data_IF_599467914703
#
_entry.id   IF_599467914703
#
_cell.length_a   1.000
_cell.length_b   1.000
_cell.length_c   1.000
_cell.angle_alpha   90.00
_cell.angle_beta   90.00
_cell.angle_gamma   90.00
#
_symmetry.space_group_name_H-M   'P 1'
#
loop_
_entity.id
_entity.type
_entity.pdbx_description
1 polymer ?
#
# COMPACT_ATOMS: atom_id res chain seq x y z
N UNK A 1 7.86 -21.26 -17.61
CA UNK A 1 6.19 -20.85 -16.76
C UNK A 1 6.44 -19.51 -15.82
N UNK A 2 7.47 -19.74 -15.22
CA UNK A 2 7.43 -18.88 -13.94
C UNK A 2 7.49 -17.55 -14.48
N UNK A 3 8.36 -17.08 -15.51
CA UNK A 3 8.27 -15.71 -16.13
C UNK A 3 7.31 -15.50 -16.47
N UNK A 4 6.05 -15.97 -17.24
CA UNK A 4 4.75 -15.48 -18.17
C UNK A 4 3.92 -15.03 -16.78
N UNK A 5 3.96 -15.62 -15.67
CA UNK A 5 2.95 -15.58 -14.74
C UNK A 5 3.08 -14.21 -14.08
N UNK A 6 3.78 -13.28 -13.73
CA UNK A 6 4.12 -12.13 -13.22
C UNK A 6 3.61 -11.32 -13.72
N UNK A 7 3.83 -11.44 -15.56
CA UNK A 7 3.39 -10.44 -16.83
C UNK A 7 2.10 -10.45 -16.91
N UNK A 8 1.17 -11.57 -16.59
CA UNK A 8 -0.16 -11.59 -16.66
C UNK A 8 -0.84 -11.41 -15.64
N UNK A 9 -0.06 -11.14 -14.35
CA UNK A 9 -0.64 -10.48 -13.03
C UNK A 9 -0.61 -8.93 -13.05
N UNK A 10 1.11 -8.66 -13.67
CA UNK A 10 0.83 -7.04 -14.15
C UNK A 10 -0.07 -6.55 -14.84
N UNK A 11 -0.20 -7.61 -16.28
CA UNK A 11 -1.31 -6.92 -17.05
C UNK A 11 -3.01 -7.11 -16.85
N UNK A 12 -3.33 -7.70 -15.58
CA UNK A 12 -4.62 -8.00 -14.39
C UNK A 12 -4.81 -6.66 -14.19
N UNK A 13 -3.66 -6.58 -13.63
CA UNK A 13 -3.20 -4.82 -12.50
C UNK A 13 -4.06 -4.03 -13.28
N UNK A 14 -3.13 -3.70 -14.89
CA UNK A 14 -3.10 -2.84 -15.29
C UNK A 14 -5.13 -2.32 -15.77
N UNK A 15 -5.42 -3.59 -16.23
CA UNK A 15 -6.72 -3.68 -16.48
C UNK A 15 -7.75 -3.23 -15.44
N UNK A 16 -7.67 -3.62 -14.22
CA UNK A 16 -8.51 -3.42 -13.21
C UNK A 16 -7.77 -1.99 -12.83
N UNK A 17 -7.03 -1.67 -12.66
CA UNK A 17 -6.60 -0.15 -12.38
C UNK A 17 -7.07 1.04 -13.20
N UNK A 18 -7.27 0.81 -14.63
CA UNK A 18 -7.50 1.68 -15.42
C UNK A 18 -9.10 2.52 -15.16
N UNK A 19 -9.67 1.80 -14.57
CA UNK A 19 -11.11 2.58 -14.38
C UNK A 19 -10.88 3.33 -13.10
N UNK A 20 -10.29 2.73 -12.49
CA UNK A 20 -10.00 3.37 -11.17
C UNK A 20 -9.49 5.00 -11.16
N UNK A 21 -8.06 4.87 -11.97
CA UNK A 21 -7.10 5.84 -12.59
C UNK A 21 -8.02 6.89 -13.41
N UNK A 22 -9.05 6.49 -14.18
CA UNK A 22 -10.19 7.54 -14.68
C UNK A 22 -10.74 8.14 -13.39
N UNK A 23 -10.94 7.99 -12.33
CA UNK A 23 -11.85 8.90 -11.53
C UNK A 23 -10.20 9.97 -10.83
N UNK A 24 -10.96 10.89 -10.04
CA UNK A 24 -10.58 11.45 -8.68
C UNK A 24 -10.18 10.49 -8.27
N UNK A 25 -8.91 10.72 -7.47
CA UNK A 25 -8.19 10.24 -6.18
C UNK A 25 -9.17 11.32 -4.92
N UNK A 26 -9.53 9.94 -3.97
CA UNK A 26 -10.39 10.51 -3.17
C UNK A 26 -9.64 10.96 -1.47
N UNK A 27 -8.76 10.80 -1.63
CA UNK A 27 -7.59 10.67 -0.39
C UNK A 27 -5.53 10.87 -1.27
N UNK A 28 -5.45 11.07 -0.38
CA UNK A 28 -3.59 10.59 -0.37
C UNK A 28 -3.22 10.51 0.93
N UNK A 29 -2.27 9.68 0.47
CA UNK A 29 -1.64 9.16 2.30
C UNK A 29 0.02 9.43 2.08
N UNK A 30 0.72 10.34 3.15
CA UNK A 30 2.33 9.95 3.59
C UNK A 30 1.78 8.89 4.11
N UNK A 31 3.08 8.60 4.41
CA UNK A 31 3.44 7.75 5.50
C UNK A 31 4.85 7.13 5.63
N UNK A 32 5.32 6.77 7.11
CA UNK A 32 6.48 6.52 7.43
C UNK A 32 6.63 5.27 8.47
N UNK A 33 7.54 4.11 8.52
CA UNK A 33 7.77 3.64 9.82
C UNK A 33 9.22 2.67 8.92
N UNK A 34 8.56 1.73 9.79
CA UNK A 34 10.30 0.59 9.95
C UNK A 34 10.00 -0.56 8.73
N UNK A 35 10.71 -1.21 8.25
CA UNK A 35 11.26 -2.12 7.32
C UNK A 35 11.70 -3.11 8.68
N UNK A 36 10.89 -4.60 8.62
CA UNK A 36 10.83 -5.77 9.09
C UNK A 36 11.48 -6.73 8.39
N UNK A 37 12.94 -6.69 8.75
CA UNK A 37 13.01 -8.01 7.49
C UNK A 37 14.60 -8.24 8.22
N UNK A 38 15.44 -9.38 7.64
CA UNK A 38 17.15 -9.19 7.59
C UNK A 38 17.27 -8.51 6.70
N UNK A 39 18.16 -6.87 6.95
CA UNK A 39 18.40 -6.59 7.83
C UNK A 39 17.42 -5.98 7.76
N UNK A 40 16.94 -4.95 9.09
CA UNK A 40 16.12 -3.92 9.57
C UNK A 40 16.33 -2.88 8.79
N UNK A 41 15.62 -2.02 8.56
CA UNK A 41 15.46 -0.53 8.13
C UNK A 41 14.10 0.77 8.62
N UNK A 42 14.13 0.99 7.56
CA UNK A 42 13.22 2.36 7.47
C UNK A 42 12.44 2.38 6.08
N UNK A 43 11.28 3.01 5.29
CA UNK A 43 10.71 3.34 4.68
C UNK A 43 9.87 4.35 4.69
N UNK A 44 9.64 5.85 4.16
CA UNK A 44 8.81 6.81 3.84
C UNK A 44 8.09 7.12 2.34
N UNK A 45 7.10 7.29 2.18
CA UNK A 45 6.39 7.16 0.93
C UNK A 45 4.92 8.09 0.90
N UNK A 46 4.50 7.80 -0.16
CA UNK A 46 3.22 8.82 -0.49
C UNK A 46 2.11 7.63 -0.94
N UNK A 47 0.63 7.92 -0.97
CA UNK A 47 0.29 6.97 -2.26
C UNK A 47 -1.20 7.70 -2.06
N UNK A 48 -2.09 7.03 -3.29
CA UNK A 48 -3.40 8.13 -3.53
C UNK A 48 -4.55 6.89 -3.57
N UNK A 49 -5.88 6.95 -3.37
CA UNK A 49 -6.40 5.96 -2.76
C UNK A 49 -7.43 6.42 -3.57
N UNK A 50 -7.94 5.58 -4.29
CA UNK A 50 -9.06 5.80 -5.55
C UNK A 50 -10.20 4.86 -5.18
N UNK A 51 -11.86 5.49 -4.88
CA UNK A 51 -12.88 4.29 -4.25
C UNK A 51 -13.65 3.98 -5.44
N UNK A 52 -13.39 3.06 -5.40
CA UNK A 52 -14.51 1.92 -6.29
C UNK A 52 -15.75 2.04 -5.81
N UNK A 53 -16.15 1.79 -4.67
CA UNK A 53 -17.11 1.47 -3.64
C UNK A 53 -17.33 1.89 -2.19
N UNK A 54 -17.80 1.50 -1.71
CA UNK A 54 -18.09 2.18 -0.46
C UNK A 54 -17.40 1.14 0.68
N UNK A 55 -16.89 0.41 -0.16
CA UNK A 55 -16.05 -1.01 1.26
C UNK A 55 -14.77 -0.63 0.54
N UNK A 56 -14.53 -0.58 -0.90
CA UNK A 56 -13.52 -1.13 -1.81
C UNK A 56 -13.16 0.36 -2.29
N UNK A 57 -11.64 0.13 -2.03
CA UNK A 57 -10.92 1.42 -2.67
C UNK A 57 -9.22 0.31 -3.47
N UNK A 58 -8.90 1.50 -4.24
CA UNK A 58 -7.22 0.80 -5.08
C UNK A 58 -6.65 1.81 -4.83
N UNK A 59 -5.28 1.43 -4.09
CA UNK A 59 -3.90 2.48 -3.57
C UNK A 59 -2.91 2.20 -3.63
N UNK A 60 -2.70 2.94 -5.60
CA UNK A 60 -1.10 2.96 -5.92
C UNK A 60 -0.71 3.43 -4.68
N UNK A 61 0.49 3.46 -4.52
CA UNK A 61 1.90 3.51 -3.49
C UNK A 61 3.12 3.41 -3.84
N UNK A 62 3.82 4.54 -3.24
CA UNK A 62 5.59 3.94 -4.18
C UNK A 62 6.13 4.65 -2.48
N UNK A 63 7.26 3.90 -1.88
CA UNK A 63 8.00 4.67 -0.95
C UNK A 63 9.14 4.17 -1.30
N UNK A 64 10.37 4.48 -0.62
CA UNK A 64 11.60 4.52 -0.06
C UNK A 64 12.46 4.54 1.06
N UNK A 65 13.17 3.88 0.88
CA UNK A 65 13.63 3.45 2.14
C UNK A 65 15.00 2.98 2.28
N UNK A 66 15.41 2.54 3.62
CA UNK A 66 16.60 2.02 3.33
C UNK A 66 16.32 0.50 4.40
N UNK A 67 17.06 -0.22 4.16
CA UNK A 67 17.51 -1.72 5.02
C UNK A 67 19.07 -2.00 4.78
N UNK A 68 19.26 -2.32 5.95
CA UNK A 68 20.98 -1.91 6.08
C UNK A 68 21.23 -0.70 5.43
N UNK A 69 22.64 -1.44 4.53
CA UNK A 69 22.89 -0.16 3.40
C UNK A 69 22.79 -0.12 2.39
N UNK A 70 21.79 -0.99 1.88
CA UNK A 70 20.70 -0.96 0.46
C UNK A 70 19.98 0.13 0.79
N UNK A 71 20.05 0.97 -0.32
CA UNK A 71 18.48 1.39 -0.54
C UNK A 71 17.07 0.84 -1.21
N UNK A 72 16.22 1.01 -1.02
CA UNK A 72 15.20 0.04 -0.91
C UNK A 72 13.96 1.20 -1.78
N UNK A 73 13.79 0.99 -2.94
CA UNK A 73 12.47 1.76 -3.86
C UNK A 73 11.08 0.59 -3.88
N UNK A 74 10.13 0.82 -3.61
CA UNK A 74 8.93 -0.13 -3.56
C UNK A 74 7.52 0.83 -4.53
N UNK A 75 7.35 0.24 -5.56
CA UNK A 75 6.01 0.78 -5.85
C UNK A 75 5.18 -0.04 -5.97
N UNK A 76 3.86 0.06 -5.92
CA UNK A 76 2.78 -1.09 -5.10
C UNK A 76 1.49 -0.93 -5.50
N UNK A 77 0.59 -1.78 -6.30
CA UNK A 77 -0.96 -1.84 -5.67
C UNK A 77 -1.57 -2.21 -5.35
N UNK A 78 -2.38 -2.14 -4.32
CA UNK A 78 -3.05 -2.47 -3.38
C UNK A 78 -4.51 -2.83 -3.69
N UNK A 79 -5.99 -3.53 -3.93
CA UNK A 79 -7.29 -3.39 -3.10
C UNK A 79 -7.24 -3.42 -1.41
N UNK A 80 -7.89 -2.46 -1.08
CA UNK A 80 -8.50 -2.67 -0.12
C UNK A 80 -10.02 -2.54 0.75
N UNK A 81 -10.36 -3.07 1.41
CA UNK A 81 -11.17 -3.67 1.70
C UNK A 81 -11.51 -3.00 3.49
N UNK A 82 -12.53 -2.09 3.61
CA UNK A 82 -12.47 -1.31 4.26
C UNK A 82 -14.49 -1.54 5.31
N UNK A 83 -13.77 -2.01 6.68
CA UNK A 83 -14.88 -2.54 7.71
C UNK A 83 -15.73 -1.27 8.21
N UNK A 84 -16.93 -1.04 7.50
CA UNK A 84 -17.71 0.43 8.01
C UNK A 84 -18.53 -0.28 9.65
N UNK A 85 -18.12 -0.23 11.02
CA UNK A 85 -18.65 -0.32 11.63
C UNK A 85 -19.73 1.07 12.19
N UNK A 86 -21.21 0.79 12.81
CA UNK A 86 -21.90 1.87 13.06
C UNK A 86 -21.61 3.14 13.71
N UNK A 87 -19.93 2.85 14.60
CA UNK A 87 -19.62 3.86 15.32
C UNK A 87 -18.43 4.53 14.54
N UNK A 88 -18.46 5.54 13.50
CA UNK A 88 -17.58 5.74 12.65
C UNK A 88 -15.81 6.37 13.38
N UNK A 89 -15.69 6.42 14.32
CA UNK A 89 -14.47 6.53 14.94
C UNK A 89 -13.14 5.83 14.45
N UNK A 90 -13.24 4.80 13.98
CA UNK A 90 -12.42 3.85 13.77
C UNK A 90 -12.62 3.04 12.42
N UNK A 91 -12.36 2.88 11.56
CA UNK A 91 -12.21 2.28 10.28
C UNK A 91 -10.88 1.36 9.90
N UNK A 92 -11.33 -0.13 10.34
CA UNK A 92 -10.45 -0.94 9.95
C UNK A 92 -10.92 -1.66 8.70
N UNK A 93 -9.42 -2.07 8.13
CA UNK A 93 -9.44 -2.74 6.84
C UNK A 93 -8.13 -4.01 6.67
N UNK A 94 -8.68 -4.84 5.61
CA UNK A 94 -7.82 -5.84 4.90
C UNK A 94 -6.90 -4.62 3.59
N UNK A 95 -6.00 -5.47 2.99
CA UNK A 95 -5.96 -5.00 2.11
C UNK A 95 -4.67 -6.06 1.17
N UNK A 96 -4.68 -6.33 0.13
CA UNK A 96 -4.16 -7.14 -0.35
C UNK A 96 -3.88 -6.69 -2.27
N UNK A 97 -2.86 -7.04 -2.56
CA UNK A 97 -1.83 -6.40 -4.09
C UNK A 97 -1.01 -7.20 -4.56
N UNK A 98 0.10 -6.19 -5.37
CA UNK A 98 1.31 -6.68 -5.77
C UNK A 98 2.27 -4.96 -5.96
N UNK A 99 3.12 -5.48 -5.84
CA UNK A 99 4.55 -4.99 -5.58
C UNK A 99 5.84 -5.10 -6.41
N UNK A 100 6.27 -3.92 -6.45
CA UNK A 100 7.40 -4.11 -7.10
C UNK A 100 8.51 -3.51 -6.31
N UNK A 101 9.78 -4.35 -5.59
CA UNK A 101 10.88 -4.23 -4.79
C UNK A 101 11.79 -3.87 -5.61
N UNK A 102 12.66 -2.92 -5.44
CA UNK A 102 14.14 -2.52 -6.10
C UNK A 102 15.16 -2.41 -4.64
N UNK A 103 15.76 -3.61 -4.73
CA UNK A 103 17.41 -3.41 -3.70
C UNK A 103 18.56 -3.95 -4.90
N UNK A 104 19.26 -3.12 -4.53
CA UNK A 104 21.31 -3.59 -5.20
C UNK A 104 20.92 -4.22 -6.66
N UNK A 105 20.47 -3.46 -6.94
CA UNK A 105 20.09 -3.03 -8.56
C UNK A 105 19.33 -4.69 -9.21
N UNK A 106 18.51 -5.60 -8.34
CA UNK A 106 17.86 -6.42 -8.28
C UNK A 106 16.39 -5.19 -8.43
N UNK A 107 15.54 -6.50 -9.23
CA UNK A 107 13.61 -5.75 -9.16
C UNK A 107 13.05 -7.35 -9.03
N UNK A 108 12.42 -7.08 -7.82
CA UNK A 108 11.47 -8.21 -7.38
C UNK A 108 10.01 -7.99 -7.33
N UNK A 109 9.21 -8.92 -7.90
CA UNK A 109 7.81 -8.25 -7.84
C UNK A 109 7.46 -9.69 -6.52
N UNK A 110 6.56 -9.56 -5.83
CA UNK A 110 5.88 -9.47 -4.97
C UNK A 110 4.55 -9.61 -4.55
N UNK A 111 3.91 -10.45 -3.74
CA UNK A 111 2.23 -10.84 -3.72
C UNK A 111 2.65 -9.64 -2.48
N UNK A 112 1.35 -8.70 -1.77
CA UNK A 112 0.87 -8.15 -0.73
C UNK A 112 -0.23 -7.89 -0.05
N UNK A 113 0.05 -8.48 1.20
CA UNK A 113 -1.25 -8.93 2.21
C UNK A 113 -0.64 -7.85 3.48
N UNK A 114 -2.23 -7.43 4.39
CA UNK A 114 -1.83 -6.38 5.18
C UNK A 114 -3.13 -6.02 5.65
N UNK A 115 -3.10 -5.40 7.09
CA UNK A 115 -3.97 -4.83 8.03
C UNK A 115 -4.03 -3.53 8.37
N UNK A 116 -4.62 -2.58 8.31
CA UNK A 116 -4.92 -1.17 8.84
C UNK A 116 -5.93 -1.06 10.07
N UNK A 117 -6.12 0.56 10.28
CA UNK A 117 -7.10 1.00 10.21
C UNK A 117 -7.23 2.41 10.47
N UNK A 118 -7.88 3.51 10.35
CA UNK A 118 -8.28 4.87 10.32
C UNK A 118 -8.92 5.41 11.47
N UNK A 119 -8.12 6.33 11.87
CA UNK A 119 -8.90 7.24 13.36
C UNK A 119 -8.89 8.84 12.53
N UNK A 120 -9.95 9.23 12.58
CA UNK A 120 -9.91 10.46 12.42
C UNK A 120 -9.76 11.49 13.57
N UNK A 121 -8.26 12.49 13.15
CA UNK A 121 -7.84 13.77 14.07
C UNK A 121 -8.68 14.54 13.76
N UNK A 122 -9.05 14.82 12.76
CA UNK A 122 -9.71 16.03 12.21
C UNK A 122 -10.59 16.06 11.18
N UNK A 123 -10.94 17.24 10.48
CA UNK A 123 -11.87 17.49 9.67
C UNK A 123 -11.02 16.70 8.10
N UNK A 124 -11.74 15.89 7.71
CA UNK A 124 -10.64 14.80 6.58
C UNK A 124 -9.46 14.41 6.93
N UNK A 125 -8.79 14.24 8.09
CA UNK A 125 -7.27 13.87 8.25
C UNK A 125 -8.07 12.68 9.25
N UNK A 126 -6.89 11.63 9.22
CA UNK A 126 -6.90 10.49 9.85
C UNK A 126 -5.44 9.91 9.78
N UNK A 127 -5.38 9.80 10.85
CA UNK A 127 -3.87 8.67 11.05
C UNK A 127 -4.23 7.01 10.76
N UNK A 128 -3.26 6.82 9.70
CA UNK A 128 -3.30 4.94 9.31
C UNK A 128 -2.54 4.65 9.68
N UNK A 129 -2.55 3.76 10.89
CA UNK A 129 -1.49 2.60 11.28
C UNK A 129 -1.73 1.33 10.39
N UNK A 130 -0.33 0.71 9.54
CA UNK A 130 -0.73 -0.15 8.61
C UNK A 130 0.52 -0.86 9.01
N UNK A 131 0.09 -2.65 8.83
CA UNK A 131 1.49 -3.90 8.62
C UNK A 131 1.00 -4.10 6.92
N UNK A 132 1.70 -4.01 6.50
CA UNK A 132 2.34 -5.24 5.29
C UNK A 132 3.03 -6.24 5.19
N UNK A 133 2.89 -7.18 4.73
CA UNK A 133 3.60 -8.01 4.83
C UNK A 133 3.75 -8.71 3.11
N UNK A 134 4.97 -9.18 2.23
CA UNK A 134 5.21 -9.32 1.33
C UNK A 134 5.93 -10.85 0.90
N UNK A 135 5.72 -11.38 -0.21
CA UNK A 135 6.33 -12.63 -0.20
C UNK A 135 7.62 -12.71 -0.53
N UNK A 136 8.65 -11.52 -0.16
CA UNK A 136 9.66 -12.07 -0.12
C UNK A 136 10.40 -11.95 1.12
N UNK A 137 9.52 -12.31 1.81
CA UNK A 137 9.88 -11.67 3.64
C UNK A 137 9.98 -10.29 4.47
N UNK A 138 9.49 -9.39 3.53
CA UNK A 138 10.06 -7.94 3.67
C UNK A 138 8.49 -7.87 5.06
N UNK A 139 8.26 -7.30 5.69
CA UNK A 139 6.78 -6.97 6.65
C UNK A 139 7.48 -5.17 6.62
N UNK A 140 6.60 -4.65 6.99
CA UNK A 140 6.25 -3.03 7.08
C UNK A 140 5.61 -2.42 7.72
N UNK A 141 5.81 -2.32 9.40
CA UNK A 141 4.96 -1.17 10.24
C UNK A 141 5.21 0.20 9.45
N UNK A 142 4.01 1.01 9.35
CA UNK A 142 3.68 2.40 8.90
C UNK A 142 2.85 3.14 9.45
N UNK A 143 3.45 4.18 9.73
CA UNK A 143 2.16 5.49 10.39
C UNK A 143 2.00 6.27 9.41
N UNK A 144 0.60 6.92 8.52
CA UNK A 144 0.65 7.39 7.84
C UNK A 144 -0.47 8.65 8.33
N UNK A 145 -0.57 9.79 7.73
CA UNK A 145 -1.23 10.85 7.79
C UNK A 145 -2.36 10.61 6.12
N UNK A 146 -3.43 10.53 6.44
CA UNK A 146 -4.34 10.55 5.23
C UNK A 146 -5.37 11.86 5.23
N UNK A 147 -5.17 12.65 4.06
CA UNK A 147 -6.30 13.63 3.79
C UNK A 147 -7.00 12.99 2.19
N UNK A 148 -8.75 13.64 2.43
CA UNK A 148 -9.85 13.95 1.51
C UNK A 148 -9.31 14.86 1.09
N UNK A 149 -9.55 15.10 0.06
CA UNK A 149 -9.98 15.74 -1.43
C UNK A 149 -10.80 16.53 -1.18
#
# INVERSE_FOLDING_TARGET
MRKHLGVIVALGMVIFALPALAQQPSRYTIFGGALLGSPNGFAAGAGLTFDINRNVSFDPAFSLGRSGNAGVFTLSGVFRYEFHVDDEAVVPYLLGGVGLAQWDSATHGSAIGGVGARFPIGHRIWIVPEVRAATHGLARFTIGISKSF
#
